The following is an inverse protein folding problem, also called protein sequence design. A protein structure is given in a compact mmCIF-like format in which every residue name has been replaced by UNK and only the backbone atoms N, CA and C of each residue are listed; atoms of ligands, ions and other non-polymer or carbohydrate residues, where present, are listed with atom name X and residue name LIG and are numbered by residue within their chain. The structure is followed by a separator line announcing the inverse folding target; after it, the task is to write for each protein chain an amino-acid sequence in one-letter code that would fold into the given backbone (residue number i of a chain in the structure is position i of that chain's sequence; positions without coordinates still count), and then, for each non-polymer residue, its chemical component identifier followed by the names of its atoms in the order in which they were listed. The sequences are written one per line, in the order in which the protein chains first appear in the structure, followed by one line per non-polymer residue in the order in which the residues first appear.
data_IF_467085507012
#
_entry.id   IF_467085507012
#
_cell.length_a   1.000
_cell.length_b   1.000
_cell.length_c   1.000
_cell.angle_alpha   90.00
_cell.angle_beta   90.00
_cell.angle_gamma   90.00
#
_symmetry.space_group_name_H-M   'P 1'
#
loop_
_entity.id
_entity.type
_entity.pdbx_description
1 polymer ?
#
# COMPACT_ATOMS: atom_id res chain seq x y z
N UNK A 1 35.55 32.80 23.45
CA UNK A 1 34.90 32.42 21.93
C UNK A 1 34.98 31.09 21.65
N UNK A 2 34.11 30.04 20.90
CA UNK A 2 33.25 29.29 21.04
C UNK A 2 33.85 28.13 19.95
N UNK A 3 33.46 26.67 20.57
CA UNK A 3 34.29 25.99 19.74
C UNK A 3 33.59 24.72 20.09
N UNK A 4 33.08 24.27 21.27
CA UNK A 4 32.63 23.00 21.45
C UNK A 4 31.19 22.30 20.75
N UNK A 5 31.73 21.23 19.86
CA UNK A 5 31.10 20.32 19.87
C UNK A 5 30.06 20.47 18.76
N UNK A 6 30.07 20.48 17.25
CA UNK A 6 29.36 19.85 16.29
C UNK A 6 29.25 18.29 16.87
N UNK A 7 27.86 18.07 17.58
CA UNK A 7 27.05 16.79 17.47
C UNK A 7 27.45 16.39 15.98
N UNK A 8 28.16 15.57 15.48
CA UNK A 8 27.61 14.75 14.46
C UNK A 8 26.26 13.88 14.82
N UNK A 9 25.06 14.59 15.19
CA UNK A 9 24.18 13.61 14.91
C UNK A 9 23.79 12.17 14.00
N UNK A 10 24.56 11.47 14.61
CA UNK A 10 25.02 10.30 14.01
C UNK A 10 23.53 9.55 13.83
N UNK A 11 22.50 9.85 12.53
CA UNK A 11 23.05 9.13 11.59
C UNK A 11 22.31 7.35 11.98
N UNK A 12 21.69 7.17 12.94
CA UNK A 12 21.19 5.32 12.76
C UNK A 12 21.39 4.94 11.74
N UNK A 13 22.44 3.62 12.48
CA UNK A 13 23.28 2.68 11.45
C UNK A 13 22.29 1.73 10.86
N UNK A 14 21.01 1.31 11.21
CA UNK A 14 20.23 0.61 10.90
C UNK A 14 18.86 1.15 10.17
N UNK A 15 19.06 2.37 9.53
CA UNK A 15 17.87 2.98 8.88
C UNK A 15 16.94 2.83 8.38
N UNK A 16 17.85 1.77 7.02
CA UNK A 16 17.21 1.29 5.90
C UNK A 16 16.24 -0.03 6.81
N UNK A 17 16.76 -0.95 7.03
CA UNK A 17 16.33 -2.17 7.93
C UNK A 17 15.15 -1.50 8.65
N UNK A 18 15.34 -0.74 9.11
CA UNK A 18 14.13 0.22 10.16
C UNK A 18 13.23 0.44 9.30
N UNK A 19 12.87 1.24 8.07
CA UNK A 19 12.34 1.24 7.44
C UNK A 19 11.33 0.63 6.31
N UNK A 20 12.08 -0.53 6.30
CA UNK A 20 11.81 -1.69 5.43
C UNK A 20 10.88 -2.57 6.34
N UNK A 21 11.16 -2.82 7.88
CA UNK A 21 10.65 -3.36 8.49
C UNK A 21 8.88 -2.75 8.90
N UNK A 22 9.17 -1.29 9.16
CA UNK A 22 7.63 -0.59 8.89
C UNK A 22 7.32 -0.54 7.94
N UNK A 23 7.62 -0.57 7.08
CA UNK A 23 7.25 -0.71 5.58
C UNK A 23 6.64 -2.38 5.41
N UNK A 24 7.11 -3.34 5.85
CA UNK A 24 6.29 -4.44 6.35
C UNK A 24 5.27 -4.53 7.24
N UNK A 25 5.40 -4.41 8.09
CA UNK A 25 4.30 -4.38 9.22
C UNK A 25 3.27 -3.39 8.39
N UNK A 26 3.29 -2.46 8.28
CA UNK A 26 2.51 -1.54 6.97
C UNK A 26 1.62 -1.86 6.50
N UNK A 27 2.34 -3.01 5.22
CA UNK A 27 2.05 -3.79 4.03
C UNK A 27 1.18 -5.09 5.02
N UNK A 28 1.09 -5.72 6.12
CA UNK A 28 -0.04 -6.91 6.59
C UNK A 28 -0.73 -6.44 7.13
N UNK A 29 -0.79 -4.69 7.93
CA UNK A 29 -2.15 -4.16 8.24
C UNK A 29 -3.29 -3.88 7.08
N UNK A 30 -2.08 -3.37 6.21
CA UNK A 30 -3.02 -3.29 4.93
C UNK A 30 -3.62 -4.77 4.32
N UNK A 31 -3.15 -5.62 3.77
CA UNK A 31 -3.78 -7.07 3.63
C UNK A 31 -4.48 -7.11 4.64
N UNK A 32 -4.80 -7.13 5.80
CA UNK A 32 -5.83 -7.61 6.42
C UNK A 32 -6.82 -7.01 6.92
N UNK A 33 -6.51 -5.89 6.92
CA UNK A 33 -8.19 -4.61 7.02
C UNK A 33 -8.79 -4.93 5.50
N UNK A 34 -7.86 -5.02 4.65
CA UNK A 34 -8.55 -5.32 2.99
C UNK A 34 -9.23 -6.39 2.79
N UNK A 35 -8.37 -7.98 3.79
CA UNK A 35 -8.89 -9.42 3.77
C UNK A 35 -10.56 -8.86 4.87
N UNK A 36 -10.54 -8.14 5.96
CA UNK A 36 -11.66 -7.86 6.58
C UNK A 36 -12.65 -7.36 6.11
N UNK A 37 -12.32 -6.46 5.22
CA UNK A 37 -13.34 -5.62 4.68
C UNK A 37 -14.83 -6.73 3.78
N UNK A 38 -13.45 -7.39 2.90
CA UNK A 38 -13.91 -8.23 2.08
C UNK A 38 -14.53 -9.58 2.98
N UNK A 39 -14.02 -10.44 3.70
CA UNK A 39 -14.82 -10.92 4.48
C UNK A 39 -16.64 -10.96 5.22
N UNK A 40 -16.42 -9.33 5.63
CA UNK A 40 -17.27 -9.17 6.39
C UNK A 40 -18.61 -8.72 5.51
N UNK A 41 -18.27 -8.38 4.39
CA UNK A 41 -19.43 -7.91 2.84
C UNK A 41 -19.30 -9.09 2.27
N UNK A 42 -18.57 -10.12 2.41
CA UNK A 42 -18.95 -11.73 1.72
C UNK A 42 -20.13 -11.73 1.23
N UNK A 43 -21.14 -11.66 2.08
CA UNK A 43 -22.85 -12.17 1.53
C UNK A 43 -23.10 -10.90 0.55
N UNK A 44 -22.60 -9.26 0.27
CA UNK A 44 -22.61 -8.49 -0.61
C UNK A 44 -22.31 -8.81 -2.13
N UNK A 45 -20.94 -9.53 -2.08
CA UNK A 45 -20.02 -10.28 -3.34
C UNK A 45 -21.05 -11.47 -3.80
N UNK A 46 -21.57 -12.38 -3.09
CA UNK A 46 -22.01 -13.93 -3.14
C UNK A 46 -23.42 -13.20 -3.77
N UNK A 47 -24.01 -12.01 -3.08
CA UNK A 47 -25.66 -11.34 -3.80
C UNK A 47 -24.99 -10.99 -4.90
N UNK A 48 -24.12 -10.07 -5.60
CA UNK A 48 -23.74 -9.38 -6.82
C UNK A 48 -23.65 -10.66 -7.71
N UNK A 49 -23.09 -12.08 -7.60
CA UNK A 49 -22.89 -13.15 -8.65
C UNK A 49 -23.92 -13.85 -8.79
N UNK A 50 -24.98 -13.91 -7.83
CA UNK A 50 -26.56 -14.19 -8.27
C UNK A 50 -27.48 -13.23 -8.83
N UNK A 51 -27.41 -12.23 -8.65
CA UNK A 51 -28.21 -11.16 -9.11
C UNK A 51 -28.56 -11.28 -10.58
N UNK A 52 -29.44 -11.38 -11.24
CA UNK A 52 -29.83 -11.70 -12.49
C UNK A 52 -30.47 -10.34 -12.49
N UNK A 53 -30.88 -9.33 -11.96
CA UNK A 53 -32.28 -7.87 -12.14
C UNK A 53 -30.77 -7.51 -12.66
N UNK A 54 -30.39 -6.35 -13.66
CA UNK A 54 -29.76 -5.41 -13.93
C UNK A 54 -29.65 -4.35 -12.88
N UNK A 55 -30.88 -3.85 -12.47
CA UNK A 55 -31.07 -2.60 -11.52
C UNK A 55 -30.52 -2.82 -10.30
N UNK A 56 -30.48 -4.19 -9.49
CA UNK A 56 -29.94 -4.81 -8.54
C UNK A 56 -28.95 -5.06 -8.47
N UNK A 57 -28.02 -5.62 -9.57
CA UNK A 57 -26.53 -5.79 -10.18
C UNK A 57 -25.84 -4.36 -10.14
N UNK A 58 -26.55 -3.34 -10.51
CA UNK A 58 -25.53 -1.93 -10.65
C UNK A 58 -25.77 -1.35 -9.66
N UNK A 59 -26.54 -1.94 -8.84
CA UNK A 59 -27.09 -1.12 -7.12
C UNK A 59 -25.31 -2.03 -6.31
N UNK A 60 -25.39 -3.23 -6.39
CA UNK A 60 -24.34 -4.18 -6.05
C UNK A 60 -23.21 -3.52 -6.25
N UNK A 61 -23.35 -3.75 -7.14
CA UNK A 61 -21.36 -3.35 -8.09
C UNK A 61 -20.93 -1.75 -7.70
N UNK A 62 -21.71 -0.90 -7.30
CA UNK A 62 -21.72 0.34 -6.75
C UNK A 62 -21.34 0.42 -4.90
N UNK A 63 -21.58 -0.51 -4.28
CA UNK A 63 -21.87 -0.88 -2.92
C UNK A 63 -20.34 -1.25 -3.36
N UNK A 64 -19.67 -2.72 -4.10
CA UNK A 64 -18.67 -2.96 -3.82
C UNK A 64 -17.26 -2.50 -3.93
N UNK A 65 -17.67 -1.22 -5.20
CA UNK A 65 -16.89 0.16 -5.28
C UNK A 65 -16.67 0.73 -4.23
N UNK A 66 -17.59 1.33 -3.40
CA UNK A 66 -17.49 1.82 -2.06
C UNK A 66 -16.99 0.91 -1.28
N UNK A 67 -16.90 -0.18 -0.79
CA UNK A 67 -16.03 -0.63 0.05
C UNK A 67 -14.54 -1.16 -0.64
N UNK A 68 -14.07 -1.02 -2.41
CA UNK A 68 -13.03 -0.43 -2.74
C UNK A 68 -12.20 1.02 -2.13
N UNK A 69 -13.09 1.74 -2.49
CA UNK A 69 -12.79 2.78 -2.21
C UNK A 69 -12.26 3.11 -0.37
N UNK A 70 -13.13 2.67 0.49
CA UNK A 70 -13.16 2.52 1.93
C UNK A 70 -11.59 1.75 1.88
N UNK A 71 -11.18 0.87 1.46
CA UNK A 71 -10.10 0.17 1.54
C UNK A 71 -9.02 0.72 1.34
N UNK A 72 -9.45 1.63 0.27
CA UNK A 72 -7.94 2.42 -0.57
C UNK A 72 -8.07 3.94 0.85
N UNK A 73 -8.90 3.99 0.71
CA UNK A 73 -8.39 5.30 1.88
C UNK A 73 -7.97 5.42 3.23
N UNK A 74 -8.23 3.83 3.92
CA UNK A 74 -7.98 3.30 5.13
C UNK A 74 -6.67 2.79 4.89
N UNK A 75 -6.14 2.54 3.77
CA UNK A 75 -4.99 2.09 3.29
C UNK A 75 -3.67 3.11 2.95
N UNK A 76 -4.02 4.10 2.69
CA UNK A 76 -3.61 5.95 2.73
C UNK A 76 -3.32 6.07 3.75
N UNK A 77 -4.40 5.95 5.39
CA UNK A 77 -4.15 6.52 6.37
C UNK A 77 -2.82 5.41 6.81
N UNK A 78 -2.83 4.12 6.77
CA UNK A 78 -1.84 3.02 7.51
C UNK A 78 -0.59 3.65 6.61
N UNK A 79 -0.47 4.01 5.83
CA UNK A 79 0.86 4.05 4.54
C UNK A 79 0.98 5.32 5.39
N UNK A 80 0.78 6.51 5.54
CA UNK A 80 0.38 7.90 6.19
C UNK A 80 1.00 7.66 7.83
N UNK A 81 0.70 7.08 8.23
CA UNK A 81 1.22 6.80 9.67
C UNK A 81 2.19 6.50 9.46
N UNK A 82 2.56 4.84 9.31
CA UNK A 82 3.80 4.47 8.83
C UNK A 82 4.92 4.82 8.43
N UNK A 83 4.52 5.77 7.45
CA UNK A 83 5.43 6.94 6.82
C UNK A 83 5.94 7.95 7.63
N UNK A 84 4.97 8.32 8.70
CA UNK A 84 5.42 9.58 9.81
C UNK A 84 6.17 8.63 10.80
N UNK A 85 5.61 7.57 11.51
CA UNK A 85 6.52 6.78 12.31
C UNK A 85 7.89 6.39 11.68
N UNK A 86 8.28 6.19 10.30
CA UNK A 86 9.91 5.81 9.59
C UNK A 86 10.17 7.28 9.58
N UNK A 87 9.69 8.57 9.17
CA UNK A 87 10.58 9.91 9.18
C UNK A 87 10.54 10.42 10.62
N UNK A 88 10.51 9.68 11.78
CA UNK A 88 10.71 9.84 12.88
C UNK A 88 12.02 8.81 13.97
N UNK A 89 11.36 8.39 13.62
CA UNK A 89 12.81 6.92 14.00
C UNK A 89 14.16 6.92 13.07
N UNK A 90 13.93 7.38 11.16
CA UNK A 90 14.77 7.56 10.13
C UNK A 90 15.84 8.76 10.17
N UNK A 91 15.03 9.47 10.07
CA UNK A 91 15.10 11.22 10.37
C UNK A 91 15.22 11.49 9.54
N UNK A 92 15.68 10.75 7.37
CA UNK A 92 15.15 10.82 6.19
C UNK A 92 13.90 10.73 5.82
N UNK A 93 13.63 11.80 5.11
CA UNK A 93 12.45 11.88 4.48
C UNK A 93 12.39 10.76 3.04
N UNK A 94 13.71 10.48 2.52
CA UNK A 94 13.55 9.52 1.61
C UNK A 94 13.37 8.22 1.96
N UNK A 95 13.61 7.89 2.90
CA UNK A 95 13.29 6.39 3.69
C UNK A 95 11.59 6.67 3.95
N UNK A 96 11.06 7.69 4.65
CA UNK A 96 9.88 7.05 4.18
C UNK A 96 9.04 6.83 3.30
N UNK A 97 9.22 7.28 1.72
CA UNK A 97 8.91 6.45 0.59
C UNK A 97 9.58 5.20 0.50
N UNK A 98 10.59 5.34 0.72
CA UNK A 98 11.07 3.32 0.87
C UNK A 98 10.03 2.56 1.47
N UNK A 99 10.03 3.21 2.79
CA UNK A 99 8.91 1.93 3.63
C UNK A 99 7.32 1.87 2.99
N UNK A 100 6.91 3.38 2.41
CA UNK A 100 5.73 2.89 1.65
C UNK A 100 5.64 1.95 0.34
N UNK A 101 6.25 2.50 -0.29
CA UNK A 101 6.82 1.70 -1.32
C UNK A 101 6.87 0.10 -1.24
N UNK A 102 7.83 -0.37 -0.33
CA UNK A 102 7.41 -2.15 -0.05
C UNK A 102 6.21 -2.38 0.63
N UNK A 103 5.15 -1.29 1.55
CA UNK A 103 4.26 -1.92 1.55
C UNK A 103 3.39 -1.93 0.33
N UNK A 104 3.01 -1.11 -0.24
CA UNK A 104 2.99 -0.91 -2.10
C UNK A 104 2.76 -2.50 -3.00
N UNK A 105 4.31 -2.55 -2.26
CA UNK A 105 4.66 -4.11 -3.27
C UNK A 105 3.90 -4.56 -2.51
N UNK A 106 3.86 -5.03 -1.42
CA UNK A 106 3.44 -6.09 -0.37
C UNK A 106 1.82 -6.41 -0.76
N UNK A 107 0.97 -5.25 -0.56
CA UNK A 107 -0.41 -5.25 -0.71
C UNK A 107 -0.55 -5.42 -2.26
N UNK A 108 0.08 -5.43 -2.89
CA UNK A 108 -0.32 -5.96 -4.83
C UNK A 108 0.27 -6.87 -4.97
N UNK A 109 0.97 -7.58 -4.45
CA UNK A 109 1.82 -9.09 -4.62
C UNK A 109 0.64 -9.93 -3.98
N UNK A 110 0.29 -9.30 -2.77
CA UNK A 110 -0.71 -10.28 -1.82
C UNK A 110 -2.33 -10.61 -2.97
N UNK A 111 -2.82 -9.35 -3.51
CA UNK A 111 -4.18 -8.76 -3.85
C UNK A 111 -3.88 -9.90 -5.50
N UNK A 112 -2.36 -9.98 -5.79
CA UNK A 112 -2.19 -10.92 -6.61
C UNK A 112 -2.85 -12.93 -6.10
N UNK A 113 -1.87 -13.26 -5.03
CA UNK A 113 -2.35 -14.03 -4.50
C UNK A 113 -3.63 -14.58 -4.36
N UNK A 114 -4.36 -13.48 -3.63
CA UNK A 114 -6.09 -13.76 -3.42
C UNK A 114 -6.79 -14.21 -4.85
N UNK A 115 -6.15 -13.76 -5.81
CA UNK A 115 -6.71 -14.36 -7.09
C UNK A 115 -7.12 -16.08 -7.45
N UNK A 116 -5.95 -16.67 -6.64
CA UNK A 116 -5.50 -18.38 -6.76
C UNK A 116 -6.15 -18.63 -5.55
N UNK A 117 -6.71 -18.15 -4.59
CA UNK A 117 -7.84 -18.83 -3.58
C UNK A 117 -9.28 -19.34 -3.89
N UNK A 118 -9.26 -20.20 -4.24
CA UNK A 118 -10.55 -20.97 -4.57
C UNK A 118 -12.05 -20.36 -3.88
N UNK A 119 -13.16 -19.46 -4.56
CA UNK A 119 -14.40 -18.91 -3.69
C UNK A 119 -13.92 -17.55 -2.88
N UNK A 120 -12.89 -17.17 -3.06
CA UNK A 120 -12.55 -15.82 -2.55
C UNK A 120 -13.56 -14.69 -2.93
N UNK A 121 -14.51 -14.44 -1.99
CA UNK A 121 -15.65 -13.24 -2.11
C UNK A 121 -14.72 -11.88 -2.72
N UNK A 122 -14.08 -11.55 -2.95
CA UNK A 122 -12.84 -10.11 -3.24
C UNK A 122 -12.28 -10.60 -4.77
N UNK A 123 -12.46 -11.97 -5.57
CA UNK A 123 -11.77 -11.65 -6.81
C UNK A 123 -11.98 -10.93 -7.37
N UNK A 124 -11.13 -9.97 -7.62
CA UNK A 124 -10.81 -8.83 -9.02
C UNK A 124 -10.44 -9.41 -9.80
N UNK A 125 -11.20 -9.58 -10.84
CA UNK A 125 -10.28 -10.17 -12.37
C UNK A 125 -9.23 -9.27 -12.48
N UNK A 126 -7.82 -9.06 -11.94
CA UNK A 126 -6.74 -8.64 -12.09
C UNK A 126 -6.89 -8.63 -13.86
N UNK A 127 -6.60 -7.19 -14.26
CA UNK A 127 -6.76 -6.84 -15.58
C UNK A 127 -5.67 -8.00 -16.66
N UNK A 128 -5.18 -8.26 -15.67
CA UNK A 128 -4.21 -9.74 -16.55
C UNK A 128 -4.61 -10.76 -16.91
N UNK A 129 -5.93 -11.18 -16.21
CA UNK A 129 -6.57 -12.49 -16.72
C UNK A 129 -7.26 -12.83 -17.71
N UNK A 130 -7.07 -11.69 -18.77
CA UNK A 130 -7.69 -11.90 -19.85
C UNK A 130 -6.81 -12.25 -21.25
N UNK A 131 -5.67 -12.28 -21.06
CA UNK A 131 -4.75 -12.98 -21.50
C UNK A 131 -4.91 -14.46 -22.83
N UNK A 132 -5.12 -14.46 -23.25
CA UNK A 132 -5.77 -16.21 -24.56
C UNK A 132 -4.44 -17.04 -24.32
N UNK A 133 -4.91 -18.23 -23.78
CA UNK A 133 -3.63 -19.39 -23.16
C UNK A 133 -2.85 -19.32 -24.64
N UNK A 134 -1.73 -18.97 -24.10
CA UNK A 134 -0.52 -18.59 -25.14
C UNK A 134 0.52 -18.36 -24.94
N UNK A 135 1.98 -18.49 -24.99
CA UNK A 135 3.33 -17.88 -24.60
C UNK A 135 3.14 -16.39 -24.66
N UNK A 136 2.95 -15.67 -25.70
CA UNK A 136 2.59 -14.23 -25.58
C UNK A 136 1.74 -13.26 -24.54
N UNK A 137 0.21 -14.47 -24.33
CA UNK A 137 -0.37 -14.32 -23.46
C UNK A 137 0.38 -13.99 -21.99
N UNK A 138 1.16 -15.18 -21.55
CA UNK A 138 1.52 -15.17 -20.18
C UNK A 138 2.87 -13.72 -20.33
N UNK A 139 3.50 -13.59 -21.39
CA UNK A 139 4.27 -12.21 -20.72
C UNK A 139 3.67 -11.20 -21.10
N UNK A 140 2.56 -11.01 -21.62
CA UNK A 140 1.87 -9.73 -21.40
C UNK A 140 1.03 -9.62 -20.04
N UNK A 141 0.87 -10.53 -19.83
CA UNK A 141 -0.14 -10.38 -18.12
C UNK A 141 1.13 -10.22 -17.18
N UNK A 142 2.67 -10.69 -17.01
CA UNK A 142 3.05 -10.61 -16.57
C UNK A 142 4.26 -9.32 -16.25
N UNK A 143 4.05 -8.63 -17.44
CA UNK A 143 4.53 -7.49 -17.90
C UNK A 143 3.49 -5.80 -17.28
N UNK A 144 2.02 -6.47 -17.61
CA UNK A 144 1.31 -5.41 -17.04
C UNK A 144 0.92 -6.04 -15.42
N UNK A 145 0.91 -6.72 -14.94
CA UNK A 145 0.93 -7.48 -13.40
C UNK A 145 2.66 -6.44 -12.81
N UNK A 146 3.50 -6.55 -13.32
CA UNK A 146 4.80 -5.79 -12.66
C UNK A 146 4.60 -4.24 -13.19
N UNK A 147 3.99 -3.74 -13.91
CA UNK A 147 3.74 -2.24 -13.95
C UNK A 147 2.98 -1.95 -13.08
N UNK A 148 1.31 -2.48 -12.48
CA UNK A 148 0.79 -2.19 -11.70
C UNK A 148 1.32 -2.15 -9.98
N UNK A 149 2.07 -3.62 -10.24
CA UNK A 149 2.68 -3.83 -8.81
C UNK A 149 3.44 -2.04 -8.77
N UNK A 150 4.63 -1.77 -9.80
CA UNK A 150 5.45 -0.44 -9.83
C UNK A 150 4.55 0.55 -8.83
N UNK A 151 2.88 0.84 -9.84
CA UNK A 151 2.13 1.73 -9.79
C UNK A 151 1.50 1.98 -8.18
N UNK A 152 1.54 0.58 -7.61
CA UNK A 152 0.86 0.42 -6.38
C UNK A 152 2.37 0.99 -5.26
N UNK A 153 3.21 0.73 -5.87
CA UNK A 153 4.93 0.91 -4.70
C UNK A 153 4.94 2.31 -5.23
N UNK A 154 4.41 2.99 -5.95
CA UNK A 154 4.54 4.34 -5.61
C UNK A 154 3.48 5.27 -5.75
N UNK A 155 2.39 4.35 -5.32
CA UNK A 155 1.68 5.46 -4.66
C UNK A 155 1.45 4.95 -3.08
N UNK A 156 2.09 4.21 -2.60
CA UNK A 156 2.22 3.78 -0.95
C UNK A 156 3.89 4.26 -0.35
N UNK A 157 4.79 4.39 -1.62
CA UNK A 157 6.05 5.52 -1.19
C UNK A 157 5.52 7.00 -1.22
N UNK A 158 4.46 7.60 -2.68
CA UNK A 158 4.20 9.41 -1.88
C UNK A 158 3.24 9.21 -0.86
N UNK A 159 2.39 8.40 -0.52
CA UNK A 159 1.62 8.47 0.60
C UNK A 159 2.42 8.12 2.10
N UNK A 160 3.44 7.21 2.16
CA UNK A 160 4.53 7.57 3.54
C UNK A 160 5.55 8.96 3.00
N UNK A 161 5.45 8.59 2.24
CA UNK A 161 6.68 10.51 2.01
C UNK A 161 5.84 11.26 2.60
N UNK A 162 4.45 11.58 2.43
CA UNK A 162 4.30 12.66 2.79
C UNK A 162 4.03 12.59 4.59
N UNK A 163 3.93 11.36 5.12
CA UNK A 163 3.99 11.07 5.99
C UNK A 163 5.31 11.61 7.21
N UNK A 164 6.31 11.26 6.38
CA UNK A 164 7.43 11.37 6.69
C UNK A 164 8.01 12.68 7.02
N UNK A 165 7.34 13.46 5.90
CA UNK A 165 7.70 14.79 5.73
C UNK A 165 7.02 15.73 6.45
N UNK A 166 5.97 15.80 6.96
CA UNK A 166 5.23 15.77 8.14
C UNK A 166 5.77 15.91 9.88
N UNK A 167 6.42 14.51 10.11
CA UNK A 167 7.34 13.93 11.03
C UNK A 167 8.80 14.96 11.60
N UNK A 168 9.12 14.88 9.88
CA UNK A 168 10.56 15.34 9.83
C UNK A 168 10.57 17.29 10.05
N UNK A 169 9.25 17.87 9.80
CA UNK A 169 9.47 19.53 10.01
C UNK A 169 9.67 19.82 10.81
N UNK A 170 9.76 19.38 12.06
CA UNK A 170 9.90 19.94 13.49
C UNK A 170 11.17 19.34 14.11
N UNK A 171 12.22 18.43 12.97
CA UNK A 171 13.56 18.29 14.09
C UNK A 171 14.83 18.67 14.30
N UNK A 172 14.95 19.24 15.10
CA UNK A 172 16.62 20.01 15.00
C UNK A 172 17.32 20.32 13.91
N UNK A 173 17.29 18.66 13.67
CA UNK A 173 18.42 18.62 12.41
C UNK A 173 17.74 19.56 10.85
N UNK A 174 16.24 19.83 10.96
CA UNK A 174 16.26 20.55 10.10
C UNK A 174 15.72 22.13 10.18
N UNK A 175 15.48 22.99 11.70
CA UNK A 175 15.73 24.47 12.25
C UNK A 175 16.69 25.11 12.39
N UNK A 176 17.64 24.41 12.30
CA UNK A 176 19.25 24.87 13.10
C UNK A 176 19.61 25.69 11.36
N UNK A 177 19.14 25.83 10.66
CA UNK A 177 19.75 25.87 9.16
C UNK A 177 18.80 27.34 8.71
N UNK A 178 18.26 28.33 9.85
CA UNK A 178 18.16 29.66 9.74
C UNK A 178 18.91 30.50 9.96
#
# INVERSE_FOLDING_TARGET
MPGSEVSTTDLPRDRVRNAVLIGAIAGVFCIAQSLAITLANASTYHAYDIAKDTAVKSALAFTIFGYAVLTFVISLLILGIAGFIAGKIVVQRRLGFLTGFVAGLIVYAFGFITNYIPNYPGVQHSASTTTTAGSGGVVGGLLVSLIFLLVWGIIGGLASLLGAWLATRKHPYYTGYQ
#
